data_IF_051485375332
#
_entry.id   IF_051485375332
#
_cell.length_a   1.000
_cell.length_b   1.000
_cell.length_c   1.000
_cell.angle_alpha   90.00
_cell.angle_beta   90.00
_cell.angle_gamma   90.00
#
_symmetry.space_group_name_H-M   'P 1'
#
loop_
_entity.id
_entity.type
_entity.pdbx_description
1 polymer ?
#
# COMPACT_ATOMS: atom_id res chain seq x y z
N UNK A 1 -57.31 -5.72 -33.33
CA UNK A 1 -56.50 -4.41 -32.90
C UNK A 1 -54.86 -4.50 -33.20
N UNK A 2 -54.56 -4.47 -33.74
CA UNK A 2 -53.14 -4.02 -33.99
C UNK A 2 -52.24 -2.95 -33.03
N UNK A 3 -51.92 -3.22 -31.69
CA UNK A 3 -51.28 -2.49 -31.37
C UNK A 3 -49.99 -2.17 -32.03
N UNK A 4 -49.97 -0.87 -32.98
CA UNK A 4 -48.69 -0.56 -33.08
C UNK A 4 -47.71 0.01 -32.27
N UNK A 5 -46.48 -1.35 -32.21
CA UNK A 5 -45.66 -0.91 -30.92
C UNK A 5 -44.91 0.32 -30.93
N UNK A 6 -45.60 0.92 -29.86
CA UNK A 6 -44.86 2.50 -29.81
C UNK A 6 -43.33 2.56 -30.16
N UNK A 7 -43.26 3.68 -30.97
CA UNK A 7 -42.30 4.03 -31.31
C UNK A 7 -41.07 4.61 -30.23
N UNK A 8 -40.47 3.82 -30.18
CA UNK A 8 -39.50 3.91 -29.08
C UNK A 8 -38.68 5.23 -29.30
N UNK A 9 -39.22 6.19 -28.78
CA UNK A 9 -38.39 7.48 -28.69
C UNK A 9 -36.94 7.36 -28.63
N UNK A 10 -36.14 7.26 -29.25
CA UNK A 10 -34.58 7.37 -29.47
C UNK A 10 -34.14 8.79 -28.34
N UNK A 11 -33.29 7.97 -27.29
CA UNK A 11 -32.70 8.77 -25.89
C UNK A 11 -31.57 9.02 -26.52
N UNK A 12 -31.42 10.66 -26.53
CA UNK A 12 -30.05 11.06 -27.25
C UNK A 12 -29.94 11.65 -25.89
N UNK A 13 -28.53 11.90 -25.15
CA UNK A 13 -27.45 13.37 -24.30
C UNK A 13 -26.57 13.72 -25.51
N UNK A 14 -26.53 14.41 -24.59
CA UNK A 14 -25.31 15.19 -25.44
C UNK A 14 -23.94 15.48 -24.58
N UNK A 15 -22.62 14.94 -24.47
CA UNK A 15 -21.24 14.88 -23.63
C UNK A 15 -20.67 16.19 -23.59
N UNK A 16 -20.10 16.42 -22.75
CA UNK A 16 -19.49 17.53 -22.57
C UNK A 16 -18.11 17.41 -23.63
N UNK A 17 -18.04 18.23 -24.58
CA UNK A 17 -17.71 18.16 -25.83
C UNK A 17 -18.61 18.29 -27.26
N UNK A 18 -19.84 18.24 -27.01
CA UNK A 18 -20.57 18.39 -27.93
C UNK A 18 -21.05 17.02 -28.92
N UNK A 19 -20.20 16.10 -28.37
CA UNK A 19 -20.63 14.77 -28.94
C UNK A 19 -22.27 14.37 -28.63
N UNK A 20 -23.12 13.85 -29.45
CA UNK A 20 -24.53 13.13 -29.43
C UNK A 20 -24.12 11.68 -29.10
N UNK A 21 -24.80 11.32 -27.78
CA UNK A 21 -25.10 9.32 -27.66
C UNK A 21 -26.48 9.36 -27.94
N UNK A 22 -26.42 8.26 -29.12
CA UNK A 22 -27.99 7.67 -28.46
C UNK A 22 -27.70 6.16 -28.22
N UNK A 23 -28.86 5.80 -27.19
CA UNK A 23 -29.05 4.65 -26.36
C UNK A 23 -29.42 3.63 -27.86
N UNK A 24 -29.18 2.12 -27.47
CA UNK A 24 -29.54 1.33 -28.49
C UNK A 24 -30.49 0.98 -28.13
N UNK A 25 -31.42 -0.02 -28.88
CA UNK A 25 -32.00 -0.82 -29.11
C UNK A 25 -31.99 -1.40 -27.97
N UNK A 26 -33.17 -1.74 -26.72
CA UNK A 26 -32.77 -2.55 -25.59
C UNK A 26 -31.62 -1.97 -24.20
N UNK A 27 -30.87 -1.13 -25.03
CA UNK A 27 -30.34 -0.32 -23.32
C UNK A 27 -31.01 0.31 -22.17
N UNK A 28 -30.49 0.17 -21.29
CA UNK A 28 -31.62 -0.16 -19.53
C UNK A 28 -31.15 1.32 -19.12
N UNK A 29 -29.63 1.69 -19.35
CA UNK A 29 -29.09 2.98 -18.38
C UNK A 29 -29.86 4.40 -19.02
N UNK A 30 -29.81 4.75 -18.11
CA UNK A 30 -30.47 6.68 -17.90
C UNK A 30 -29.02 7.28 -18.67
N UNK A 31 -29.35 8.41 -19.43
CA UNK A 31 -28.34 9.50 -19.85
C UNK A 31 -27.21 10.30 -18.49
N UNK A 32 -27.80 10.19 -17.71
CA UNK A 32 -27.12 10.59 -16.16
C UNK A 32 -26.29 9.36 -15.91
N UNK A 33 -26.57 8.16 -16.22
CA UNK A 33 -25.63 7.02 -15.87
C UNK A 33 -24.39 6.77 -17.15
N UNK A 34 -24.92 7.13 -18.25
CA UNK A 34 -23.70 7.46 -19.28
C UNK A 34 -22.56 8.83 -18.83
N UNK A 35 -23.48 9.47 -18.60
CA UNK A 35 -22.29 10.91 -18.40
C UNK A 35 -21.56 10.48 -17.00
N UNK A 36 -22.02 9.89 -15.91
CA UNK A 36 -21.37 9.46 -15.16
C UNK A 36 -20.26 8.21 -15.47
N UNK A 37 -20.70 7.35 -16.43
CA UNK A 37 -19.80 6.90 -17.23
C UNK A 37 -18.43 7.07 -17.52
N UNK A 38 -18.84 8.55 -18.38
CA UNK A 38 -17.99 9.01 -19.21
C UNK A 38 -17.01 9.80 -18.14
N UNK A 39 -17.28 10.79 -17.29
CA UNK A 39 -16.29 11.29 -15.95
C UNK A 39 -16.08 9.98 -15.54
N UNK A 40 -16.42 9.22 -15.08
CA UNK A 40 -15.21 7.83 -14.40
C UNK A 40 -14.23 6.97 -15.59
N UNK A 41 -14.49 7.08 -16.77
CA UNK A 41 -13.79 6.61 -17.58
C UNK A 41 -12.37 7.94 -17.94
N UNK A 42 -13.21 9.09 -17.59
CA UNK A 42 -11.58 9.53 -18.43
C UNK A 42 -10.68 10.01 -17.25
N UNK A 43 -11.50 10.06 -15.96
CA UNK A 43 -10.72 10.05 -14.89
C UNK A 43 -9.92 8.53 -14.08
N UNK A 44 -10.52 7.91 -14.78
CA UNK A 44 -9.32 6.27 -14.40
C UNK A 44 -8.18 6.08 -14.46
N UNK A 45 -7.95 6.84 -15.44
CA UNK A 45 -6.69 6.97 -15.87
C UNK A 45 -5.66 8.31 -15.25
N UNK A 46 -5.76 9.22 -14.75
CA UNK A 46 -5.97 10.51 -14.43
C UNK A 46 -6.04 10.73 -13.10
N UNK A 47 -6.79 10.27 -12.27
CA UNK A 47 -7.08 10.88 -11.00
C UNK A 47 -7.04 9.94 -9.54
N UNK A 48 -5.80 10.57 -9.11
CA UNK A 48 -5.11 9.38 -8.16
C UNK A 48 -6.12 9.33 -6.97
N UNK A 49 -7.12 10.26 -6.44
CA UNK A 49 -8.22 9.64 -5.91
C UNK A 49 -9.12 8.89 -5.59
N UNK A 50 -9.55 8.38 -6.97
CA UNK A 50 -9.79 7.14 -7.94
C UNK A 50 -9.14 5.53 -7.80
N UNK A 51 -7.96 6.16 -8.36
CA UNK A 51 -6.71 5.40 -8.15
C UNK A 51 -7.07 4.51 -7.19
N UNK A 52 -6.48 6.02 -5.77
CA UNK A 52 -6.34 5.64 -4.11
C UNK A 52 -7.06 4.44 -3.63
N UNK A 53 -8.48 4.29 -4.30
CA UNK A 53 -9.69 3.41 -3.52
C UNK A 53 -9.63 1.97 -4.57
N UNK A 54 -9.02 2.07 -5.47
CA UNK A 54 -8.89 0.63 -6.12
C UNK A 54 -7.93 -0.48 -6.05
N UNK A 55 -7.36 -0.06 -5.07
CA UNK A 55 -6.19 -1.41 -4.69
C UNK A 55 -7.14 -2.79 -3.94
N UNK A 56 -8.55 -2.62 -4.18
CA UNK A 56 -9.30 -3.94 -3.91
C UNK A 56 -8.92 -4.71 -5.27
N UNK A 57 -8.30 -5.90 -5.57
CA UNK A 57 -8.52 -6.99 -6.55
C UNK A 57 -9.64 -6.81 -7.06
N UNK A 58 -10.33 -6.70 -8.58
CA UNK A 58 -11.14 -6.37 -9.50
C UNK A 58 -12.30 -5.36 -8.51
N UNK A 59 -11.76 -4.52 -8.00
CA UNK A 59 -12.59 -3.27 -7.90
C UNK A 59 -12.60 -2.07 -9.17
N UNK A 60 -10.91 -1.92 -9.29
CA UNK A 60 -10.90 -1.95 -11.08
C UNK A 60 -11.33 -2.77 -11.67
N UNK A 61 -11.44 -3.65 -12.13
CA UNK A 61 -11.88 -4.80 -12.98
C UNK A 61 -13.82 -4.52 -13.09
N UNK A 62 -14.07 -5.06 -11.85
CA UNK A 62 -15.54 -4.36 -11.87
C UNK A 62 -16.01 -2.83 -12.06
N UNK A 63 -15.29 -1.71 -11.64
CA UNK A 63 -15.72 -0.51 -12.16
C UNK A 63 -15.88 -0.53 -13.31
N UNK A 64 -14.37 -0.98 -13.87
CA UNK A 64 -14.21 -0.66 -15.44
C UNK A 64 -15.43 -1.45 -16.37
N UNK A 65 -15.36 -2.56 -15.65
CA UNK A 65 -16.25 -3.64 -16.76
C UNK A 65 -17.79 -2.50 -16.41
N UNK A 66 -18.34 -2.26 -15.05
CA UNK A 66 -19.55 -1.77 -14.91
C UNK A 66 -19.23 -0.41 -15.84
N UNK A 67 -18.37 0.68 -16.38
CA UNK A 67 -18.17 1.37 -17.61
C UNK A 67 -18.60 1.27 -18.66
N UNK A 68 -17.77 -0.09 -18.64
CA UNK A 68 -17.79 -0.64 -20.25
C UNK A 68 -19.58 -1.14 -20.79
N UNK A 69 -20.22 -1.96 -19.55
CA UNK A 69 -21.87 -2.20 -20.05
C UNK A 69 -22.41 -1.37 -20.08
N UNK A 70 -22.38 -0.12 -19.46
CA UNK A 70 -22.83 1.55 -19.69
C UNK A 70 -22.44 2.02 -21.26
N UNK A 71 -21.31 1.73 -21.63
CA UNK A 71 -21.02 2.74 -22.79
C UNK A 71 -21.25 1.64 -23.65
N UNK A 72 -21.11 0.34 -23.95
CA UNK A 72 -21.89 -0.67 -25.01
C UNK A 72 -23.65 -0.84 -25.12
N UNK A 73 -24.08 0.33 -24.18
CA UNK A 73 -25.58 0.29 -23.93
C UNK A 73 -25.66 1.50 -25.05
N UNK A 74 -24.88 2.39 -25.57
CA UNK A 74 -25.12 3.97 -26.09
C UNK A 74 -23.54 4.12 -27.18
N UNK A 75 -24.61 4.78 -28.86
CA UNK A 75 -23.23 4.34 -29.94
C UNK A 75 -23.11 6.39 -29.90
N UNK A 76 -22.20 6.57 -30.39
CA UNK A 76 -21.22 8.14 -30.07
C UNK A 76 -21.82 8.58 -31.10
N UNK A 77 -22.55 8.12 -32.59
CA UNK A 77 -22.26 8.25 -33.50
C UNK A 77 -20.69 8.31 -34.84
N UNK A 78 -20.30 7.86 -33.77
CA UNK A 78 -18.75 7.53 -34.59
C UNK A 78 -18.96 6.62 -35.69
N UNK A 79 -18.18 6.42 -36.64
CA UNK A 79 -18.58 5.96 -38.00
C UNK A 79 -17.72 4.18 -37.44
N UNK A 80 -18.62 3.60 -37.07
CA UNK A 80 -18.02 1.95 -36.30
C UNK A 80 -17.26 1.22 -37.45
N UNK A 81 -17.19 1.24 -38.44
CA UNK A 81 -16.14 0.50 -39.31
C UNK A 81 -14.69 -0.12 -38.47
N UNK A 82 -14.85 -0.91 -38.81
CA UNK A 82 -13.69 -1.97 -38.09
C UNK A 82 -12.43 -1.25 -38.55
N UNK A 83 -11.35 -0.64 -37.11
CA UNK A 83 -10.42 -0.20 -38.20
C UNK A 83 -9.23 -1.61 -38.43
N UNK A 84 -8.57 -1.19 -39.52
CA UNK A 84 -7.69 -2.41 -39.55
C UNK A 84 -6.35 -2.01 -38.67
N UNK A 85 -5.81 -3.10 -38.32
CA UNK A 85 -4.53 -3.07 -37.15
C UNK A 85 -3.44 -1.86 -37.83
N UNK A 86 -3.44 -2.19 -38.99
CA UNK A 86 -2.48 -0.69 -39.29
C UNK A 86 -3.39 0.90 -39.17
N UNK A 87 -4.83 0.85 -38.58
CA UNK A 87 -5.37 2.40 -38.66
C UNK A 87 -5.08 2.43 -37.17
N UNK A 88 -5.11 1.34 -36.48
CA UNK A 88 -4.98 1.24 -34.86
C UNK A 88 -3.33 1.99 -34.58
N UNK A 89 -2.87 0.81 -34.97
CA UNK A 89 -1.02 1.18 -34.85
C UNK A 89 -1.11 2.84 -35.03
N UNK A 90 -1.12 3.06 -36.46
CA UNK A 90 -1.28 4.17 -36.86
C UNK A 90 -1.93 5.59 -35.66
N UNK A 91 -2.55 5.25 -35.45
CA UNK A 91 -3.53 5.69 -33.83
C UNK A 91 -3.29 5.95 -33.11
N UNK A 92 -2.16 4.32 -32.11
CA UNK A 92 -1.70 4.65 -31.10
C UNK A 92 -0.31 5.70 -31.53
N UNK A 93 0.82 5.29 -32.42
CA UNK A 93 1.65 6.13 -32.94
C UNK A 93 1.47 7.53 -33.02
N UNK A 94 0.52 8.12 -33.38
CA UNK A 94 0.52 9.41 -33.21
C UNK A 94 -0.14 10.06 -31.73
N UNK A 95 -0.96 9.31 -31.33
CA UNK A 95 -1.15 9.52 -29.82
C UNK A 95 -0.18 9.34 -28.94
N UNK A 96 0.81 8.57 -29.29
CA UNK A 96 2.44 8.47 -28.42
C UNK A 96 3.39 9.55 -28.95
N UNK A 97 3.12 10.27 -29.90
CA UNK A 97 3.79 11.34 -30.64
C UNK A 97 3.69 12.85 -30.34
N UNK A 98 1.78 12.76 -29.97
CA UNK A 98 1.17 14.05 -29.23
C UNK A 98 1.82 13.99 -27.70
N UNK A 99 1.85 12.68 -26.75
CA UNK A 99 1.93 12.41 -25.89
C UNK A 99 3.44 13.25 -25.28
N UNK A 100 4.83 12.72 -26.04
CA UNK A 100 6.15 13.30 -26.02
C UNK A 100 5.95 14.51 -26.61
N UNK A 101 5.17 15.07 -27.58
CA UNK A 101 5.32 16.65 -28.11
C UNK A 101 5.00 17.41 -26.76
N UNK A 102 3.83 17.06 -26.09
CA UNK A 102 3.40 17.37 -24.83
C UNK A 102 4.46 17.65 -23.85
N UNK A 103 5.25 16.69 -23.62
CA UNK A 103 6.30 16.10 -22.12
C UNK A 103 7.79 17.34 -22.93
N UNK A 104 8.12 17.18 -23.95
CA UNK A 104 8.72 18.39 -24.68
C UNK A 104 8.38 19.79 -24.54
N UNK A 105 7.26 19.76 -25.26
CA UNK A 105 6.49 21.39 -24.45
C UNK A 105 6.88 21.93 -23.16
N UNK A 106 6.44 21.07 -22.12
CA UNK A 106 6.38 21.17 -20.64
C UNK A 106 7.63 21.40 -20.55
N UNK A 107 8.53 20.37 -20.88
CA UNK A 107 10.10 20.37 -20.29
C UNK A 107 10.47 21.85 -21.02
N UNK A 108 10.48 22.14 -21.99
CA UNK A 108 11.26 23.50 -22.61
C UNK A 108 10.37 24.80 -21.90
N UNK A 109 8.95 24.76 -21.57
CA UNK A 109 8.47 25.37 -20.83
C UNK A 109 8.97 25.94 -19.67
N UNK A 110 9.34 24.74 -18.51
CA UNK A 110 10.34 24.35 -17.44
C UNK A 110 11.51 25.06 -17.48
N UNK A 111 12.66 25.05 -18.38
CA UNK A 111 13.30 25.25 -18.89
C UNK A 111 13.45 27.04 -18.86
N UNK A 112 12.48 27.63 -19.73
CA UNK A 112 12.60 28.66 -19.51
C UNK A 112 11.93 29.39 -18.21
N UNK A 113 11.20 28.98 -17.43
CA UNK A 113 10.83 29.18 -16.75
C UNK A 113 12.35 29.27 -15.31
N UNK A 114 12.77 27.87 -15.06
CA UNK A 114 14.07 27.88 -14.45
C UNK A 114 15.08 28.92 -15.10
N UNK A 115 15.07 29.03 -15.96
CA UNK A 115 16.29 30.30 -16.65
C UNK A 115 15.55 31.77 -16.40
N UNK A 116 14.33 31.93 -15.92
CA UNK A 116 13.61 33.38 -15.77
C UNK A 116 14.01 33.80 -14.14
N UNK A 117 13.39 32.44 -12.96
CA UNK A 117 12.93 32.75 -11.85
C UNK A 117 13.88 31.73 -10.85
N UNK A 118 14.50 30.73 -11.51
CA UNK A 118 14.93 29.82 -10.57
C UNK A 118 16.44 31.41 -10.12
N UNK A 119 16.07 31.27 -8.38
CA UNK A 119 17.75 31.32 -7.70
C UNK A 119 17.91 30.96 -6.73
N UNK A 120 19.63 29.75 -6.99
CA UNK A 120 20.05 29.07 -6.35
C UNK A 120 19.82 29.06 -5.12
N UNK A 121 20.50 30.47 -4.78
CA UNK A 121 20.76 30.70 -3.15
C UNK A 121 19.40 31.08 -2.31
N UNK A 122 18.26 31.69 -2.82
CA UNK A 122 17.19 30.92 -2.17
C UNK A 122 16.42 29.57 -2.20
N UNK A 123 16.91 29.01 -3.24
CA UNK A 123 16.23 27.85 -3.35
C UNK A 123 17.31 26.84 -2.25
N UNK A 124 18.98 27.44 -1.83
CA UNK A 124 19.03 26.78 -0.63
C UNK A 124 19.08 27.54 0.38
N UNK A 125 18.68 28.60 0.60
CA UNK A 125 17.95 29.34 2.08
C UNK A 125 16.95 28.79 2.15
N UNK A 126 15.88 28.13 1.02
CA UNK A 126 14.55 27.76 1.65
C UNK A 126 14.48 26.04 1.93
N UNK A 127 15.76 25.60 1.66
CA UNK A 127 15.93 24.01 2.19
C UNK A 127 16.65 24.14 3.94
N UNK A 128 17.76 25.25 3.99
CA UNK A 128 18.06 25.46 5.19
C UNK A 128 17.17 25.86 6.25
N UNK A 129 15.93 26.60 5.75
CA UNK A 129 15.09 27.46 6.32
C UNK A 129 14.04 26.02 6.92
N UNK A 130 13.26 25.23 6.13
CA UNK A 130 12.70 24.38 6.70
C UNK A 130 13.18 23.05 7.49
N UNK A 131 14.76 22.76 6.97
CA UNK A 131 15.72 22.42 8.38
C UNK A 131 15.23 22.55 9.99
N UNK A 132 15.67 23.95 9.54
CA UNK A 132 15.88 24.73 11.02
C UNK A 132 14.38 24.98 11.94
N UNK A 133 13.09 25.04 11.37
CA UNK A 133 11.87 24.65 11.55
C UNK A 133 11.55 23.15 12.23
N UNK A 134 11.95 22.15 11.55
CA UNK A 134 12.44 20.82 11.54
C UNK A 134 12.49 20.25 12.77
N UNK A 135 13.73 20.63 13.08
CA UNK A 135 14.70 20.84 14.10
C UNK A 135 14.21 21.31 15.32
N UNK A 136 13.39 22.84 15.17
CA UNK A 136 12.76 23.02 16.12
C UNK A 136 11.68 23.14 16.76
N UNK A 137 10.94 21.80 15.73
CA UNK A 137 9.60 21.59 16.26
C UNK A 137 10.00 20.10 17.16
N UNK A 138 11.69 19.51 16.36
CA UNK A 138 11.89 17.75 17.17
C UNK A 138 12.20 18.37 18.48
N UNK A 139 12.97 19.49 18.80
CA UNK A 139 13.07 19.66 19.65
C UNK A 139 12.63 20.30 20.93
N UNK A 140 11.12 21.21 20.36
CA UNK A 140 10.04 21.38 21.24
C UNK A 140 9.51 20.07 21.85
N UNK A 141 9.30 19.15 21.18
CA UNK A 141 9.02 17.48 21.23
C UNK A 141 10.15 17.41 22.73
N UNK A 142 10.91 17.18 22.37
CA UNK A 142 11.99 16.61 23.62
C UNK A 142 11.85 17.56 24.66
N UNK A 143 11.90 18.77 24.25
CA UNK A 143 11.35 19.51 25.70
C UNK A 143 10.12 19.49 25.89
N UNK A 144 9.01 19.11 25.57
CA UNK A 144 7.56 18.39 26.18
C UNK A 144 7.71 16.73 26.97
N UNK A 145 8.57 16.39 26.23
CA UNK A 145 8.78 15.14 26.88
C UNK A 145 10.21 14.35 27.42
N UNK A 146 10.92 15.51 28.23
CA UNK A 146 12.14 15.02 28.39
C UNK A 146 12.37 13.91 29.74
N UNK A 147 13.39 12.92 29.18
CA UNK A 147 13.38 12.13 30.31
C UNK A 147 14.33 12.67 31.44
N UNK A 148 15.09 13.83 31.77
CA UNK A 148 15.67 14.76 32.76
C UNK A 148 15.42 15.51 32.71
N UNK A 149 15.84 16.87 33.57
CA UNK A 149 15.14 18.27 33.49
C UNK A 149 16.57 18.67 32.92
N UNK A 150 17.81 18.20 32.62
CA UNK A 150 18.79 18.76 31.52
C UNK A 150 18.34 18.79 30.56
N UNK A 151 18.31 17.38 30.08
CA UNK A 151 17.87 17.63 28.90
C UNK A 151 16.74 18.40 28.12
N UNK A 152 15.52 18.55 29.22
CA UNK A 152 14.62 19.90 28.97
C UNK A 152 15.26 21.01 28.68
N UNK A 153 16.15 21.46 29.30
CA UNK A 153 17.08 22.81 29.17
C UNK A 153 17.48 22.75 28.24
N UNK A 154 18.21 21.96 27.70
CA UNK A 154 19.40 21.47 26.48
C UNK A 154 18.51 21.78 25.08
N UNK A 155 16.88 21.27 25.41
CA UNK A 155 16.28 20.92 24.10
C UNK A 155 15.71 22.36 23.66
N UNK A 156 15.22 22.99 25.26
CA UNK A 156 14.32 24.28 24.87
C UNK A 156 15.50 25.49 24.21
N UNK A 157 16.58 25.34 24.75
CA UNK A 157 17.73 26.33 24.58
C UNK A 157 17.85 25.99 22.96
N UNK A 158 17.84 24.37 22.00
CA UNK A 158 18.34 24.08 20.82
C UNK A 158 17.07 24.55 20.29
N UNK A 159 16.04 24.06 20.70
CA UNK A 159 14.57 24.49 19.65
C UNK A 159 14.31 25.88 19.53
N UNK A 160 15.36 27.03 21.06
CA UNK A 160 14.64 29.14 20.68
C UNK A 160 15.78 29.39 19.53
N UNK A 161 17.10 28.82 19.66
CA UNK A 161 18.17 28.98 18.15
C UNK A 161 17.75 28.71 17.10
N UNK A 162 16.70 27.24 16.91
CA UNK A 162 16.75 26.88 15.49
C UNK A 162 15.48 27.53 14.70
N UNK A 163 14.23 27.80 16.24
CA UNK A 163 13.48 29.05 15.38
C UNK A 163 13.99 30.66 14.98
N UNK A 164 14.62 31.28 15.92
CA UNK A 164 15.31 32.16 15.51
C UNK A 164 16.49 32.19 13.91
N UNK A 165 17.11 31.03 13.87
CA UNK A 165 17.85 30.96 12.68
C UNK A 165 16.53 30.57 11.73
N UNK A 166 15.66 29.80 11.66
CA UNK A 166 14.32 29.56 10.85
C UNK A 166 13.86 31.06 10.44
N UNK A 167 13.56 32.13 11.34
CA UNK A 167 12.89 33.26 11.41
C UNK A 167 13.74 34.67 10.53
N UNK A 168 15.69 33.72 10.33
CA UNK A 168 16.11 34.66 9.52
C UNK A 168 16.38 34.61 8.05
N UNK A 169 16.04 33.08 8.44
CA UNK A 169 15.90 32.52 6.66
C UNK A 169 14.76 33.07 5.84
N UNK A 170 13.39 32.75 6.40
CA UNK A 170 12.21 33.13 5.83
C UNK A 170 12.15 34.98 6.11
N UNK A 171 13.09 35.45 6.25
CA UNK A 171 12.95 36.81 5.78
C UNK A 171 13.82 36.92 3.92
N UNK A 172 15.12 36.38 3.80
CA UNK A 172 15.78 36.03 2.79
C UNK A 172 14.73 34.88 1.80
N UNK A 173 13.77 34.06 2.36
CA UNK A 173 13.15 33.10 1.53
C UNK A 173 11.70 33.83 0.94
N UNK A 174 11.20 34.88 1.60
CA UNK A 174 9.87 34.81 1.46
C UNK A 174 8.97 33.86 1.64
N UNK A 175 7.69 33.03 0.81
CA UNK A 175 6.95 32.52 0.94
C UNK A 175 8.16 31.13 0.80
N UNK A 176 7.60 30.40 1.50
CA UNK A 176 8.68 28.92 0.88
C UNK A 176 7.96 28.32 -0.54
N UNK A 177 6.56 28.49 -0.61
CA UNK A 177 5.95 27.56 -1.34
C UNK A 177 6.15 28.06 -2.95
N UNK A 178 6.56 29.58 -3.18
CA UNK A 178 6.85 29.85 -4.05
C UNK A 178 7.99 29.82 -4.51
N UNK A 179 8.97 29.28 -4.13
CA UNK A 179 10.32 28.60 -4.76
C UNK A 179 11.01 27.75 -5.49
N UNK A 180 10.91 27.82 -6.99
CA UNK A 180 11.11 26.72 -7.70
C UNK A 180 12.86 26.37 -7.19
N UNK A 181 12.60 24.73 -7.56
CA UNK A 181 13.96 23.60 -7.67
C UNK A 181 14.32 24.29 -9.15
N UNK A 182 15.60 23.49 -9.05
CA UNK A 182 16.36 23.55 -9.98
C UNK A 182 15.93 23.12 -11.80
N UNK A 183 14.52 22.12 -11.22
CA UNK A 183 14.30 21.40 -12.37
C UNK A 183 12.82 22.56 -12.49
N UNK A 184 12.63 23.32 -12.34
CA UNK A 184 11.04 24.61 -12.38
C UNK A 184 10.38 23.83 -11.82
N UNK A 185 9.97 23.23 -10.71
CA UNK A 185 9.17 22.90 -10.31
C UNK A 185 8.32 23.38 -9.10
N UNK A 186 7.25 24.15 -9.11
CA UNK A 186 7.10 24.67 -7.17
C UNK A 186 6.53 23.33 -6.36
N UNK A 187 6.55 23.73 -5.31
CA UNK A 187 7.03 23.04 -4.05
C UNK A 187 5.17 22.42 -4.24
N UNK A 188 4.40 22.75 -4.38
CA UNK A 188 2.79 22.17 -4.52
C UNK A 188 3.01 20.98 -5.95
N UNK A 189 3.15 21.17 -6.47
CA UNK A 189 3.35 20.96 -8.15
C UNK A 189 4.51 19.36 -7.81
N UNK A 190 5.73 19.50 -6.94
CA UNK A 190 6.62 18.24 -6.58
C UNK A 190 6.28 17.23 -5.83
N UNK A 191 5.18 18.07 -5.12
CA UNK A 191 4.44 17.19 -3.66
C UNK A 191 3.33 16.08 -3.85
N UNK A 192 2.72 16.81 -5.54
CA UNK A 192 1.97 16.42 -6.54
C UNK A 192 2.49 14.98 -7.27
N UNK A 193 3.56 15.68 -7.75
CA UNK A 193 4.52 14.11 -8.95
C UNK A 193 4.57 13.08 -7.92
N UNK A 194 5.41 13.50 -6.49
CA UNK A 194 6.02 12.44 -5.92
C UNK A 194 4.55 11.61 -5.45
N UNK A 195 3.65 12.31 -4.89
CA UNK A 195 2.25 11.41 -4.21
C UNK A 195 2.12 10.32 -5.88
N UNK A 196 2.00 11.12 -7.02
CA UNK A 196 1.75 10.13 -8.03
C UNK A 196 2.40 8.92 -8.10
N UNK A 197 3.69 9.69 -8.52
CA UNK A 197 4.84 8.44 -8.34
C UNK A 197 4.91 7.19 -7.44
N UNK A 198 4.84 7.99 -6.15
CA UNK A 198 4.86 6.41 -5.23
C UNK A 198 3.72 5.56 -4.81
N UNK A 199 2.80 6.14 -5.57
CA UNK A 199 1.17 5.84 -5.86
C UNK A 199 1.18 4.66 -7.23
N UNK A 200 1.63 4.99 -8.02
CA UNK A 200 1.67 4.71 -9.17
C UNK A 200 2.88 3.17 -9.28
N UNK A 201 3.83 3.41 -8.51
CA UNK A 201 5.16 2.39 -8.32
C UNK A 201 5.58 1.70 -7.62
N UNK A 202 5.18 2.17 -6.32
CA UNK A 202 5.40 1.71 -4.68
C UNK A 202 4.56 0.73 -4.21
N UNK A 203 3.53 1.85 -4.31
CA UNK A 203 2.16 1.56 -3.18
C UNK A 203 1.32 0.36 -3.92
N UNK A 204 0.95 0.33 -4.82
CA UNK A 204 -0.04 -0.24 -5.66
C UNK A 204 0.65 -1.70 -5.84
N UNK A 205 2.05 -1.89 -6.32
CA UNK A 205 3.06 -3.38 -7.05
C UNK A 205 2.67 -3.73 -5.35
N UNK A 206 3.47 -3.13 -4.11
CA UNK A 206 3.53 -3.42 -2.84
C UNK A 206 2.45 -4.04 -2.12
N UNK A 207 1.02 -3.14 -2.59
CA UNK A 207 -0.02 -3.60 -1.43
C UNK A 207 -0.77 -5.05 -2.36
N UNK A 208 -0.46 -5.29 -3.50
CA UNK A 208 -0.76 -6.07 -4.61
C UNK A 208 -0.16 -7.58 -3.97
N UNK A 209 1.33 -7.38 -4.15
CA UNK A 209 2.07 -8.48 -3.55
C UNK A 209 1.88 -8.83 -2.03
N UNK A 210 1.74 -7.66 -1.24
CA UNK A 210 1.70 -8.23 0.19
C UNK A 210 0.16 -8.66 0.48
N UNK A 211 -0.96 -8.76 -0.63
CA UNK A 211 -2.27 -9.12 -0.11
C UNK A 211 -2.43 -10.48 -0.56
N UNK A 212 -1.55 -10.97 -1.70
CA UNK A 212 -1.31 -12.08 -2.30
C UNK A 212 -0.81 -13.22 -1.61
N UNK A 213 0.14 -12.78 -0.02
CA UNK A 213 0.81 -13.67 1.02
C UNK A 213 -0.56 -13.69 2.17
N UNK A 214 -1.45 -13.05 2.04
CA UNK A 214 -2.82 -13.60 2.66
C UNK A 214 -2.72 -13.01 3.80
N UNK A 215 -2.04 -11.56 3.77
CA UNK A 215 -2.00 -10.89 5.19
C UNK A 215 -3.02 -9.92 5.59
N UNK A 216 -4.23 -10.86 6.29
CA UNK A 216 -5.62 -9.76 6.46
C UNK A 216 -5.16 -8.67 7.64
N UNK A 217 -3.71 -8.75 8.04
CA UNK A 217 -3.23 -7.52 9.24
C UNK A 217 -2.81 -6.13 8.54
N UNK A 218 -2.92 -6.04 6.88
CA UNK A 218 -2.72 -4.81 5.74
C UNK A 218 -3.98 -4.43 5.70
N UNK A 219 -5.10 -4.73 6.19
CA UNK A 219 -6.65 -4.18 6.27
C UNK A 219 -6.46 -2.56 6.57
N UNK A 220 -6.00 -2.32 7.82
CA UNK A 220 -5.99 -1.32 7.86
C UNK A 220 -4.71 -0.21 7.23
N UNK A 221 -3.64 -0.70 6.69
CA UNK A 221 -3.22 0.36 5.57
C UNK A 221 -3.93 0.56 4.43
N UNK A 222 -4.81 -0.23 4.27
CA UNK A 222 -5.85 -0.26 2.82
C UNK A 222 -6.70 0.77 3.04
N UNK A 223 -7.29 0.78 4.31
CA UNK A 223 -8.62 1.93 4.36
C UNK A 223 -7.87 2.91 5.31
N UNK A 224 -6.66 3.11 4.44
CA UNK A 224 -6.45 5.15 4.74
C UNK A 224 -6.55 5.81 3.86
N UNK A 225 -6.96 7.02 3.87
CA UNK A 225 -7.84 7.85 3.37
C UNK A 225 -6.38 8.43 2.12
N UNK A 226 -6.70 9.13 1.21
CA UNK A 226 -6.03 9.34 0.23
C UNK A 226 -5.46 10.83 0.76
N UNK A 227 -3.98 10.94 1.41
CA UNK A 227 -3.06 12.45 1.55
C UNK A 227 -3.82 13.09 0.48
N UNK A 228 -4.14 13.84 0.79
CA UNK A 228 -4.25 15.28 -0.01
C UNK A 228 -2.93 16.11 -0.24
N UNK A 229 -2.53 16.73 -1.38
CA UNK A 229 -1.55 16.85 -1.41
C UNK A 229 -1.26 18.19 0.04
N UNK A 230 -2.43 19.23 -0.18
CA UNK A 230 -2.42 19.81 1.41
C UNK A 230 -2.62 19.43 2.56
N UNK A 231 -2.70 18.12 2.70
CA UNK A 231 -1.77 17.65 3.93
C UNK A 231 -0.28 17.13 4.24
N UNK A 232 0.34 17.20 3.03
CA UNK A 232 1.17 16.55 3.02
C UNK A 232 2.25 17.96 3.76
N UNK A 233 3.67 17.78 4.06
CA UNK A 233 4.16 18.79 4.95
C UNK A 233 4.86 19.50 3.71
N UNK A 234 4.96 20.65 3.77
CA UNK A 234 5.93 21.67 2.78
C UNK A 234 7.47 20.91 2.61
N UNK A 235 8.07 20.78 3.60
CA UNK A 235 9.30 19.58 4.04
C UNK A 235 9.65 18.61 2.95
N UNK A 236 8.04 17.77 2.27
CA UNK A 236 8.26 16.92 1.42
C UNK A 236 9.45 17.07 0.14
N UNK A 237 9.92 17.68 -0.09
CA UNK A 237 10.64 18.54 -1.00
C UNK A 237 12.12 18.25 -1.59
N UNK A 238 12.69 18.13 -0.06
CA UNK A 238 14.15 17.97 0.34
C UNK A 238 14.73 16.52 0.58
N UNK A 239 14.92 15.84 -0.85
CA UNK A 239 14.92 14.70 -1.46
C UNK A 239 16.02 13.81 -0.28
N UNK A 240 16.90 13.90 -0.51
CA UNK A 240 18.35 12.88 -0.45
C UNK A 240 18.52 13.59 1.09
N UNK A 241 18.58 14.48 1.87
CA UNK A 241 19.36 14.50 3.23
C UNK A 241 18.36 14.16 4.56
N UNK A 242 17.09 14.54 3.98
CA UNK A 242 16.20 14.71 5.56
C UNK A 242 14.97 13.71 5.38
N UNK A 243 14.77 13.14 4.58
CA UNK A 243 14.23 11.23 4.93
C UNK A 243 15.04 10.31 4.20
N UNK A 244 16.57 10.46 4.30
CA UNK A 244 16.94 9.70 5.23
C UNK A 244 17.21 10.46 6.62
N UNK A 245 16.11 9.64 7.06
CA UNK A 245 16.02 9.26 8.25
C UNK A 245 16.98 7.89 8.09
N UNK A 246 18.24 7.52 8.08
CA UNK A 246 19.02 6.92 8.80
C UNK A 246 17.62 6.82 10.15
N UNK A 247 17.07 5.62 9.75
CA UNK A 247 16.53 4.99 11.02
C UNK A 247 17.97 4.88 11.34
N UNK A 248 18.92 5.11 11.62
CA UNK A 248 19.88 5.04 13.17
C UNK A 248 18.65 4.98 14.45
N UNK A 249 18.28 3.40 14.39
CA UNK A 249 17.86 3.49 15.60
C UNK A 249 18.95 4.00 16.80
N UNK A 250 19.76 4.74 16.93
CA UNK A 250 20.55 5.71 18.05
C UNK A 250 19.53 5.65 18.91
N UNK A 251 18.68 5.83 19.30
CA UNK A 251 18.19 6.58 20.55
C UNK A 251 17.95 5.57 22.22
N UNK A 252 18.67 4.45 21.63
CA UNK A 252 19.39 3.90 23.14
C UNK A 252 20.44 2.82 22.74
N UNK A 253 21.35 4.00 23.69
CA UNK A 253 22.84 3.64 24.43
C UNK A 253 22.44 2.68 25.61
N UNK A 254 21.25 2.20 26.13
CA UNK A 254 21.03 1.65 26.73
C UNK A 254 19.29 0.34 26.60
N UNK A 255 19.38 -0.44 27.39
CA UNK A 255 18.16 -1.15 27.03
C UNK A 255 16.67 -0.08 27.30
N UNK A 256 15.71 -0.31 26.14
CA UNK A 256 14.73 0.55 26.21
C UNK A 256 14.08 0.16 27.35
N UNK A 257 13.59 1.17 28.01
CA UNK A 257 12.51 1.13 29.16
C UNK A 257 11.25 0.54 28.80
N UNK A 258 11.00 -0.64 30.15
CA UNK A 258 9.91 -2.11 29.75
C UNK A 258 8.80 -0.87 29.75
N UNK A 259 7.91 -1.29 28.43
CA UNK A 259 6.24 -0.78 27.93
C UNK A 259 6.53 0.20 27.43
N UNK A 260 7.72 1.08 26.82
CA UNK A 260 8.12 1.47 25.78
C UNK A 260 7.70 0.73 24.53
N UNK A 261 7.49 2.02 23.49
CA UNK A 261 7.30 1.69 22.20
C UNK A 261 8.70 0.84 21.50
N UNK A 262 9.79 1.50 21.71
CA UNK A 262 11.13 1.17 21.43
C UNK A 262 11.26 -0.50 21.80
N UNK A 263 10.44 -0.73 23.04
CA UNK A 263 11.10 -1.91 23.89
C UNK A 263 10.12 -2.77 22.87
N UNK A 264 8.41 -2.55 22.24
CA UNK A 264 8.20 -2.99 21.19
C UNK A 264 8.69 -3.34 19.34
N UNK A 265 9.25 -2.36 19.17
CA UNK A 265 10.49 -2.33 18.37
C UNK A 265 11.33 -3.35 18.53
N UNK A 266 12.25 -3.18 19.29
CA UNK A 266 13.30 -4.48 19.85
C UNK A 266 12.32 -5.63 20.15
N UNK A 267 11.69 -6.30 20.62
CA UNK A 267 11.07 -7.63 20.83
C UNK A 267 11.00 -8.21 19.46
N UNK A 268 10.66 -6.97 18.24
CA UNK A 268 10.42 -7.83 17.00
C UNK A 268 11.58 -7.82 16.02
N UNK A 269 12.79 -7.45 16.87
CA UNK A 269 14.35 -7.22 15.65
C UNK A 269 15.15 -7.85 17.11
N UNK A 270 15.41 -8.87 17.51
CA UNK A 270 16.13 -9.26 18.83
C UNK A 270 17.45 -8.77 18.47
N UNK A 271 18.22 -8.60 19.71
CA UNK A 271 19.83 -8.57 19.55
C UNK A 271 20.42 -7.09 19.08
N UNK A 272 18.95 -6.22 18.31
CA UNK A 272 19.28 -4.91 17.36
C UNK A 272 19.95 -3.75 17.86
N UNK A 273 19.52 -3.90 19.46
CA UNK A 273 20.92 -2.59 20.44
C UNK A 273 21.95 -3.08 20.53
N UNK A 274 22.07 -4.42 20.68
CA UNK A 274 23.22 -5.38 21.03
C UNK A 274 24.51 -5.44 19.81
N UNK A 275 24.24 -4.53 18.45
CA UNK A 275 24.82 -4.51 17.32
C UNK A 275 26.13 -3.28 17.16
N UNK A 276 27.34 -3.29 16.62
CA UNK A 276 27.88 -1.78 16.61
C UNK A 276 27.11 -0.66 15.60
N UNK A 277 27.95 0.47 16.38
CA UNK A 277 27.30 1.38 15.92
C UNK A 277 27.57 1.75 14.19
N UNK A 278 28.46 1.27 13.34
CA UNK A 278 28.75 1.28 11.46
C UNK A 278 28.41 -0.13 11.18
N UNK A 279 27.49 -0.92 12.08
CA UNK A 279 26.78 -2.47 11.59
C UNK A 279 25.13 -2.40 11.51
N UNK A 280 24.81 -1.71 11.63
CA UNK A 280 23.38 -1.29 12.17
C UNK A 280 22.37 -0.05 12.22
N UNK A 281 23.35 0.89 11.10
CA UNK A 281 22.43 1.70 10.32
C UNK A 281 21.40 0.40 9.13
N UNK A 282 20.26 0.16 9.78
CA UNK A 282 19.32 -0.13 8.83
C UNK A 282 19.56 1.24 8.06
N UNK A 283 19.96 1.50 6.94
CA UNK A 283 19.96 2.25 5.65
C UNK A 283 18.58 1.11 5.10
N UNK A 284 17.51 1.67 5.47
CA UNK A 284 16.12 1.69 4.11
C UNK A 284 16.77 2.64 3.78
N UNK A 285 17.61 2.60 2.68
CA UNK A 285 18.21 3.57 1.56
C UNK A 285 16.86 4.06 1.27
N UNK A 286 16.46 4.99 1.45
CA UNK A 286 15.61 6.25 1.30
C UNK A 286 16.28 7.35 0.70
N UNK A 287 16.72 6.71 -0.53
CA UNK A 287 17.17 8.24 -1.55
C UNK A 287 16.02 8.52 -2.17
N UNK A 288 15.45 9.50 -2.01
CA UNK A 288 14.07 10.10 -3.03
C UNK A 288 15.15 10.51 -4.38
N UNK A 289 14.30 9.86 -5.31
CA UNK A 289 14.82 9.93 -6.86
C UNK A 289 14.81 8.37 -7.03
N UNK A 290 15.29 7.64 -6.04
CA UNK A 290 15.34 6.06 -6.26
C UNK A 290 14.34 5.47 -6.67
N UNK A 291 13.88 4.72 -7.82
CA UNK A 291 12.71 3.68 -8.08
C UNK A 291 11.57 2.92 -6.70
N UNK A 292 12.36 2.93 -5.45
CA UNK A 292 11.53 2.45 -4.35
C UNK A 292 11.87 3.39 -2.51
N UNK A 293 11.42 4.27 -3.16
CA UNK A 293 11.54 5.33 -2.33
C UNK A 293 9.99 5.46 -1.60
N UNK A 294 10.06 5.36 0.07
CA UNK A 294 8.72 5.41 0.24
C UNK A 294 8.01 6.85 0.57
N UNK A 295 6.69 6.64 0.90
CA UNK A 295 6.26 7.85 1.45
C UNK A 295 6.10 8.55 2.94
N UNK A 296 6.68 10.13 3.37
CA UNK A 296 6.69 10.18 4.59
C UNK A 296 5.31 10.08 4.94
N UNK A 297 4.95 9.38 6.19
CA UNK A 297 4.33 9.42 6.77
C UNK A 297 4.58 10.46 8.40
N UNK A 298 3.39 11.01 8.69
CA UNK A 298 3.27 11.66 10.05
C UNK A 298 4.08 10.49 11.19
N UNK A 299 4.73 10.69 12.38
CA UNK A 299 5.07 10.23 13.60
C UNK A 299 3.77 9.46 13.83
N UNK A 300 2.50 9.60 13.96
CA UNK A 300 1.99 8.97 14.28
C UNK A 300 1.45 7.91 13.24
N UNK A 301 1.56 8.17 11.72
CA UNK A 301 1.40 6.80 10.75
C UNK A 301 2.74 6.20 10.47
N UNK A 302 3.79 6.49 10.98
CA UNK A 302 5.10 5.81 10.64
C UNK A 302 5.03 5.15 12.48
N UNK A 303 4.35 5.07 13.67
CA UNK A 303 3.96 4.43 14.63
C UNK A 303 3.19 3.42 14.16
N UNK A 304 1.99 3.47 13.59
CA UNK A 304 0.97 2.81 12.61
C UNK A 304 1.54 1.80 11.73
N UNK A 305 2.37 2.23 11.20
CA UNK A 305 3.00 1.58 9.99
C UNK A 305 4.18 0.51 10.09
N UNK A 306 4.52 1.41 11.25
CA UNK A 306 6.50 0.40 11.46
C UNK A 306 6.20 -0.97 12.18
N UNK A 307 5.49 -0.96 13.04
CA UNK A 307 5.32 -2.56 13.58
C UNK A 307 5.00 -3.55 12.67
N UNK A 308 3.95 -3.05 11.51
CA UNK A 308 3.28 -4.23 10.96
C UNK A 308 4.58 -4.20 9.54
N UNK A 309 5.29 -3.23 9.15
CA UNK A 309 6.32 -3.41 8.25
C UNK A 309 7.39 -4.01 8.89
N UNK A 310 7.73 -4.40 9.93
CA UNK A 310 9.11 -4.59 10.52
C UNK A 310 8.43 -6.11 10.90
N UNK A 311 7.66 -6.69 10.97
CA UNK A 311 6.76 -8.05 11.55
C UNK A 311 6.70 -8.78 9.93
N UNK A 312 6.98 -7.44 9.31
CA UNK A 312 6.37 -7.99 7.15
C UNK A 312 7.19 -9.19 7.20
N UNK A 313 8.48 -8.00 7.33
CA UNK A 313 10.16 -8.14 6.79
C UNK A 313 10.68 -9.15 7.56
N UNK A 314 10.61 -8.83 8.91
CA UNK A 314 11.48 -9.89 10.09
C UNK A 314 10.89 -11.01 10.79
N UNK A 315 9.57 -10.80 10.75
CA UNK A 315 8.98 -12.02 11.49
C UNK A 315 8.98 -12.86 10.76
N UNK A 316 9.56 -14.45 11.35
CA UNK A 316 10.04 -15.59 10.18
C UNK A 316 8.76 -15.81 9.79
N UNK A 317 8.64 -16.41 8.67
CA UNK A 317 7.22 -17.36 7.95
C UNK A 317 6.72 -18.13 9.21
N UNK A 318 5.43 -18.04 9.53
CA UNK A 318 4.65 -19.06 10.43
C UNK A 318 4.90 -20.48 9.56
N UNK A 319 5.55 -20.92 10.57
CA UNK A 319 6.05 -22.31 10.54
C UNK A 319 5.09 -23.64 9.54
N UNK A 320 4.92 -23.59 7.91
CA UNK A 320 4.17 -24.05 7.96
C UNK A 320 3.93 -25.67 8.60
N UNK A 321 2.89 -25.85 9.79
CA UNK A 321 2.87 -27.01 10.00
C UNK A 321 2.95 -28.29 8.96
N UNK A 322 3.77 -29.19 8.87
CA UNK A 322 4.14 -30.48 8.35
C UNK A 322 2.68 -30.69 8.64
N UNK A 323 1.93 -31.20 7.70
CA UNK A 323 0.88 -31.95 7.37
C UNK A 323 1.00 -33.26 8.84
N UNK A 324 0.52 -33.48 9.66
CA UNK A 324 0.65 -34.02 10.66
C UNK A 324 0.74 -35.82 10.25
N UNK A 325 1.43 -36.54 10.24
CA UNK A 325 1.52 -37.88 9.74
C UNK A 325 0.29 -38.54 10.39
N UNK A 326 -0.77 -38.91 9.34
CA UNK A 326 -1.66 -39.55 9.79
C UNK A 326 -1.61 -40.49 11.08
N UNK A 327 -2.35 -39.99 12.34
CA UNK A 327 -2.18 -40.80 13.85
C UNK A 327 -3.02 -42.51 12.68
N UNK A 328 -2.22 -43.28 13.13
CA UNK A 328 -2.79 -44.55 12.69
C UNK A 328 -3.85 -45.21 13.73
N UNK A 329 -4.44 -45.67 12.45
CA UNK A 329 -6.17 -46.17 13.15
C UNK A 329 -5.80 -47.28 13.19
N UNK A 330 -7.05 -47.96 14.61
CA UNK A 330 -6.81 -49.28 14.94
C UNK A 330 -7.60 -50.06 13.80
N UNK A 331 -6.66 -51.57 13.95
CA UNK A 331 -7.83 -52.44 12.80
C UNK A 331 -8.88 -52.77 13.42
N UNK A 332 -9.42 -53.05 13.96
CA UNK A 332 -10.84 -52.59 14.89
C UNK A 332 -11.30 -52.16 16.08
N UNK A 333 -12.37 -51.95 16.24
CA UNK A 333 -13.08 -51.20 17.21
C UNK A 333 -14.36 -51.98 17.61
N UNK A 334 -14.30 -52.30 18.71
CA UNK A 334 -15.61 -52.86 19.52
C UNK A 334 -16.08 -52.24 20.40
N UNK A 335 -17.11 -51.64 20.40
CA UNK A 335 -17.99 -50.94 21.58
C UNK A 335 -18.36 -52.09 22.65
N UNK A 336 -17.99 -50.87 23.80
CA UNK A 336 -18.55 -51.50 25.16
C UNK A 336 -19.75 -52.23 25.36
N UNK A 337 -20.07 -53.36 25.69
CA UNK A 337 -21.07 -54.19 26.23
C UNK A 337 -20.54 -54.98 27.14
N UNK A 338 -21.77 -56.04 27.30
CA UNK A 338 -21.70 -56.84 27.95
C UNK A 338 -20.25 -57.94 27.95
N UNK A 339 -19.61 -58.34 28.79
CA UNK A 339 -18.43 -59.32 28.33
C UNK A 339 -18.13 -60.33 27.90
N UNK A 340 -19.26 -61.24 27.53
CA UNK A 340 -19.21 -62.77 27.05
C UNK A 340 -19.31 -62.05 25.14
N UNK A 341 -19.95 -60.96 25.52
CA UNK A 341 -20.07 -60.28 23.79
C UNK A 341 -18.77 -59.78 23.15
N UNK A 342 -18.02 -58.76 24.09
CA UNK A 342 -17.10 -58.61 24.10
C UNK A 342 -15.77 -59.55 23.70
N UNK A 343 -15.59 -60.36 24.39
CA UNK A 343 -14.45 -61.59 24.25
C UNK A 343 -14.87 -62.27 23.46
N UNK A 344 -16.09 -63.14 22.72
CA UNK A 344 -16.66 -63.61 21.69
C UNK A 344 -16.26 -63.01 20.42
N UNK A 345 -16.32 -61.48 20.12
CA UNK A 345 -16.12 -60.56 19.14
C UNK A 345 -14.04 -60.42 19.49
N UNK A 346 -13.67 -60.56 20.69
CA UNK A 346 -12.01 -60.27 20.60
C UNK A 346 -11.68 -61.95 20.08
N UNK A 347 -12.36 -63.18 20.32
CA UNK A 347 -11.67 -64.14 19.82
C UNK A 347 -12.05 -64.24 18.32
N UNK A 348 -13.11 -63.73 17.74
CA UNK A 348 -12.86 -63.85 16.47
C UNK A 348 -11.84 -63.23 15.40
N UNK A 349 -11.93 -62.01 16.06
CA UNK A 349 -10.74 -60.51 15.43
C UNK A 349 -9.58 -60.74 15.70
N UNK A 350 -9.30 -61.83 16.67
CA UNK A 350 -7.79 -62.33 17.52
C UNK A 350 -7.77 -63.52 15.66
N UNK A 351 -8.52 -64.03 15.84
CA UNK A 351 -8.71 -64.94 14.59
C UNK A 351 -7.96 -64.96 13.16
N UNK A 352 -8.94 -63.71 12.98
CA UNK A 352 -8.48 -62.67 11.85
C UNK A 352 -6.90 -62.22 11.76
N UNK A 353 -6.66 -61.11 13.06
CA UNK A 353 -5.47 -60.46 12.80
C UNK A 353 -4.96 -61.23 14.32
N UNK A 354 -3.86 -62.56 14.26
CA UNK A 354 -3.21 -63.28 14.89
C UNK A 354 -1.96 -62.12 15.95
N UNK A 355 -1.44 -61.35 15.10
CA UNK A 355 -0.57 -60.79 15.34
C UNK A 355 -1.00 -59.53 16.79
N UNK A 356 -2.45 -58.94 15.91
CA UNK A 356 -2.99 -57.68 16.96
C UNK A 356 -2.65 -57.33 18.70
N UNK A 357 -2.48 -56.53 18.78
CA UNK A 357 -2.52 -56.00 20.08
C UNK A 357 -4.05 -55.53 20.57
N UNK A 358 -4.74 -56.11 21.74
CA UNK A 358 -5.82 -55.80 21.80
C UNK A 358 -5.55 -54.15 23.42
N UNK A 359 -6.28 -53.14 22.91
CA UNK A 359 -6.02 -52.34 23.69
C UNK A 359 -7.17 -51.78 24.07
N UNK A 360 -7.33 -51.32 25.05
CA UNK A 360 -8.88 -50.37 25.75
C UNK A 360 -8.33 -49.16 25.33
N UNK A 361 -9.30 -48.59 24.32
CA UNK A 361 -9.53 -47.51 23.61
C UNK A 361 -10.65 -46.53 24.68
N UNK A 362 -10.29 -44.93 24.35
CA UNK A 362 -11.54 -44.19 24.93
C UNK A 362 -12.96 -44.38 25.35
N UNK A 363 -13.51 -44.32 26.76
CA UNK A 363 -14.75 -44.68 26.52
C UNK A 363 -15.04 -46.14 26.60
N UNK A 364 -14.09 -47.16 26.99
CA UNK A 364 -14.53 -48.44 27.00
C UNK A 364 -14.45 -49.31 26.17
N UNK A 365 -13.99 -48.35 25.38
CA UNK A 365 -13.78 -49.48 23.62
C UNK A 365 -12.74 -50.42 23.83
N UNK A 366 -12.95 -51.62 23.34
CA UNK A 366 -11.50 -52.37 22.84
C UNK A 366 -11.30 -52.16 21.27
N UNK A 367 -10.01 -52.25 21.52
CA UNK A 367 -9.29 -51.94 19.96
C UNK A 367 -8.24 -52.76 19.69
N UNK A 368 -8.24 -52.95 18.32
CA UNK A 368 -7.38 -53.75 17.77
C UNK A 368 -6.18 -53.31 17.35
N UNK A 369 -4.79 -53.09 17.80
CA UNK A 369 -3.96 -52.15 16.69
C UNK A 369 -3.10 -53.46 16.23
N UNK A 370 -1.89 -52.65 15.05
CA UNK A 370 -0.85 -53.45 14.38
C UNK A 370 -0.03 -53.76 15.75
N UNK A 371 1.08 -55.31 15.94
CA UNK A 371 2.01 -55.41 16.71
C UNK A 371 2.95 -54.37 16.52
N UNK A 372 3.51 -53.86 17.96
CA UNK A 372 4.73 -52.37 17.66
C UNK A 372 5.88 -53.59 17.39
N UNK A 373 5.79 -52.94 15.73
CA UNK A 373 7.68 -53.48 15.08
C UNK A 373 6.71 -54.19 13.84
N UNK A 374 5.35 -54.36 13.24
CA UNK A 374 4.88 -54.26 12.01
C UNK A 374 4.62 -53.31 11.15
N UNK A 375 5.80 -52.93 11.07
CA UNK A 375 5.72 -51.52 10.13
C UNK A 375 6.18 -52.11 8.56
N UNK A 376 5.10 -52.28 7.87
CA UNK A 376 5.61 -52.23 5.67
C UNK A 376 6.88 -53.06 5.55
N UNK A 377 6.24 -54.14 5.07
CA UNK A 377 6.85 -54.62 3.68
C UNK A 377 5.41 -54.13 2.73
#
# INVERSE_FOLDING_TARGET
>A
MDNEPDETRLVQVTAPGGVIWTRRPGGLSTGAQLLGALSVSTRMHTDVELLWNWWEEDRHSREQSRVWAILEEWENGADQREQTDEEVEAFVQRWNDEQDAKREAEKKRRAELVAQSYDKDRASARLQLLRKEADAAFFQHVADKPANAAQREDAERRAARCKSEAEELRKQVGDPEDVLDERGYLPAERRKQHLDEHMRYWRYPALRELRKRGRRRFTALLNMPVPEVARMCSECQAPAEWHEYDISLCLFRSPPAKGSQAEVIARLMPGWWERCHASTSYAIGHGWGEPHALPDFTGEQWQAMLPPLLRSTFAPEPIKKKPAKPKPQPLATIPPGPIADVMAKLQELQAKYPTAEVRQGNRGRWELWPAKGGNDT
#
